data_IF_217114012467
#
_entry.id   IF_217114012467
#
_cell.length_a   1.000
_cell.length_b   1.000
_cell.length_c   1.000
_cell.angle_alpha   90.00
_cell.angle_beta   90.00
_cell.angle_gamma   90.00
#
_symmetry.space_group_name_H-M   'P 1'
#
loop_
_entity.id
_entity.type
_entity.pdbx_description
1 polymer ?
#
# COMPACT_ATOMS: atom_id res chain seq x y z
N UNK A 1 -36.04 29.42 -31.63
CA UNK A 1 -35.87 29.60 -30.38
C UNK A 1 -35.16 28.49 -29.71
N UNK A 2 -33.52 28.43 -29.93
CA UNK A 2 -32.79 27.05 -29.62
C UNK A 2 -32.56 27.32 -27.84
N UNK A 3 -33.25 26.58 -27.34
CA UNK A 3 -32.56 26.65 -26.10
C UNK A 3 -31.27 26.54 -25.59
N UNK A 4 -30.45 27.44 -25.36
CA UNK A 4 -29.78 27.20 -25.06
C UNK A 4 -29.01 25.74 -23.93
N UNK A 5 -28.84 24.90 -23.85
CA UNK A 5 -28.75 23.90 -23.07
C UNK A 5 -27.36 24.98 -22.13
N UNK A 6 -28.10 24.68 -20.67
CA UNK A 6 -27.27 25.08 -19.68
C UNK A 6 -26.67 24.34 -19.18
N UNK A 7 -25.14 25.21 -19.30
CA UNK A 7 -23.83 24.17 -18.66
C UNK A 7 -23.95 23.34 -17.76
N UNK A 8 -23.92 21.79 -17.36
CA UNK A 8 -23.89 21.44 -15.91
C UNK A 8 -22.78 22.19 -14.92
N UNK A 9 -23.86 22.12 -13.62
CA UNK A 9 -22.81 22.09 -12.50
C UNK A 9 -21.27 21.54 -12.27
N UNK A 10 -20.21 21.98 -11.47
CA UNK A 10 -18.89 21.18 -11.80
C UNK A 10 -19.56 20.15 -10.51
N UNK A 11 -20.25 20.37 -9.80
CA UNK A 11 -20.74 19.18 -8.80
C UNK A 11 -21.39 17.92 -9.57
N UNK A 12 -22.32 18.53 -10.75
CA UNK A 12 -23.03 17.62 -11.41
C UNK A 12 -22.17 17.10 -12.45
N UNK A 13 -20.96 17.52 -13.04
CA UNK A 13 -20.03 16.84 -14.15
C UNK A 13 -19.20 16.18 -13.08
N UNK A 14 -18.65 16.37 -12.01
CA UNK A 14 -17.93 15.57 -10.98
C UNK A 14 -18.63 13.91 -10.75
N UNK A 15 -19.69 14.45 -9.90
CA UNK A 15 -20.55 13.25 -9.38
C UNK A 15 -20.81 12.18 -10.48
N UNK A 16 -21.36 12.65 -11.33
CA UNK A 16 -21.47 11.84 -13.02
C UNK A 16 -20.39 10.82 -13.14
N UNK A 17 -19.09 11.68 -13.37
CA UNK A 17 -17.90 11.14 -13.44
C UNK A 17 -17.62 9.93 -12.85
N UNK A 18 -17.23 10.18 -11.68
CA UNK A 18 -17.55 9.37 -10.55
C UNK A 18 -18.01 8.12 -10.55
N UNK A 19 -19.48 8.58 -10.39
CA UNK A 19 -20.38 7.42 -10.85
C UNK A 19 -20.00 6.57 -11.75
N UNK A 20 -20.22 7.21 -13.09
CA UNK A 20 -20.10 6.11 -14.39
C UNK A 20 -18.69 5.34 -14.16
N UNK A 21 -17.14 6.01 -13.87
CA UNK A 21 -16.27 4.77 -13.53
C UNK A 21 -15.96 4.25 -12.59
N UNK A 22 -17.01 4.47 -11.33
CA UNK A 22 -17.02 3.51 -10.20
C UNK A 22 -17.86 2.31 -10.85
N UNK A 23 -18.74 2.10 -11.29
CA UNK A 23 -19.96 1.73 -11.76
C UNK A 23 -18.86 0.30 -13.01
N UNK A 24 -18.47 1.18 -13.71
CA UNK A 24 -16.82 0.62 -14.62
C UNK A 24 -16.29 0.04 -14.07
N UNK A 25 -15.41 0.34 -13.30
CA UNK A 25 -14.67 -0.25 -12.35
C UNK A 25 -15.24 -1.59 -11.57
N UNK A 26 -16.69 -1.49 -11.02
CA UNK A 26 -16.78 -3.02 -10.16
C UNK A 26 -17.61 -3.62 -11.45
N UNK A 27 -17.73 -3.61 -12.83
CA UNK A 27 -18.30 -4.61 -13.54
C UNK A 27 -16.69 -4.93 -14.50
N UNK A 28 -15.54 -4.61 -14.20
CA UNK A 28 -14.46 -5.19 -14.97
C UNK A 28 -14.30 -6.45 -13.94
N UNK A 29 -14.00 -7.52 -14.81
CA UNK A 29 -13.50 -8.98 -13.88
C UNK A 29 -12.22 -8.78 -13.68
N UNK A 30 -11.36 -7.77 -14.22
CA UNK A 30 -9.76 -7.68 -13.35
C UNK A 30 -9.63 -7.34 -12.01
N UNK A 31 -10.87 -6.52 -11.70
CA UNK A 31 -10.83 -6.08 -9.77
C UNK A 31 -11.63 -7.34 -9.49
N UNK A 32 -12.51 -8.23 -9.80
CA UNK A 32 -13.06 -9.11 -9.13
C UNK A 32 -11.84 -10.50 -8.97
N UNK A 33 -10.47 -10.35 -9.98
CA UNK A 33 -9.87 -11.18 -9.75
C UNK A 33 -8.83 -10.74 -8.97
N UNK A 34 -8.74 -9.52 -8.65
CA UNK A 34 -7.79 -9.11 -7.70
C UNK A 34 -8.54 -9.40 -6.30
N UNK A 35 -9.69 -8.60 -6.31
CA UNK A 35 -10.27 -9.20 -5.42
C UNK A 35 -10.38 -11.00 -4.87
N UNK A 36 -10.52 -11.94 -5.31
CA UNK A 36 -10.74 -13.17 -4.87
C UNK A 36 -9.13 -13.54 -4.73
N UNK A 37 -7.99 -12.81 -5.30
CA UNK A 37 -6.69 -12.94 -4.52
C UNK A 37 -6.31 -12.55 -3.69
N UNK A 38 -6.96 -11.35 -3.11
CA UNK A 38 -7.01 -10.43 -2.00
C UNK A 38 -7.89 -11.52 -0.80
N UNK A 39 -8.51 -11.99 -0.72
CA UNK A 39 -9.32 -13.02 0.05
C UNK A 39 -8.61 -14.48 0.40
N UNK A 40 -7.91 -15.10 -0.87
CA UNK A 40 -7.06 -15.86 -0.87
C UNK A 40 -5.59 -15.78 0.09
N UNK A 41 -5.16 -14.24 0.08
CA UNK A 41 -4.02 -13.28 0.83
C UNK A 41 -4.28 -13.67 2.42
N UNK A 42 -5.64 -12.84 2.17
CA UNK A 42 -6.05 -12.69 3.71
C UNK A 42 -6.74 -14.37 4.45
N UNK A 43 -7.39 -15.19 3.93
CA UNK A 43 -7.46 -16.35 4.19
C UNK A 43 -5.88 -17.00 4.53
N UNK A 44 -4.99 -16.73 4.27
CA UNK A 44 -3.72 -16.96 4.07
C UNK A 44 -3.02 -16.59 5.39
N UNK A 45 -3.16 -15.58 5.70
CA UNK A 45 -2.50 -14.89 6.66
C UNK A 45 -3.44 -15.46 7.48
N UNK A 46 -4.78 -15.69 7.94
CA UNK A 46 -5.69 -16.55 9.16
C UNK A 46 -4.90 -17.81 9.56
N UNK A 47 -4.52 -18.33 8.52
CA UNK A 47 -4.29 -19.42 8.74
C UNK A 47 -3.21 -20.20 8.57
N UNK A 48 -1.99 -19.57 7.77
CA UNK A 48 -0.67 -19.72 8.29
C UNK A 48 -0.42 -19.96 9.71
N UNK A 49 -0.46 -19.31 10.23
CA UNK A 49 0.13 -19.30 12.25
C UNK A 49 -0.46 -20.03 12.50
N UNK A 50 -1.79 -20.94 12.19
CA UNK A 50 -2.48 -21.85 12.56
C UNK A 50 -1.92 -22.78 12.14
N UNK A 51 -1.93 -23.66 10.84
CA UNK A 51 -1.24 -24.50 10.07
C UNK A 51 0.13 -24.73 10.82
N UNK A 52 1.28 -23.69 10.92
CA UNK A 52 2.50 -23.79 11.42
C UNK A 52 2.53 -24.17 12.91
N UNK A 53 1.81 -23.55 13.34
CA UNK A 53 1.50 -23.97 14.92
C UNK A 53 1.08 -25.39 14.99
N UNK A 54 -0.14 -26.19 14.52
CA UNK A 54 -0.55 -27.48 14.38
C UNK A 54 0.98 -28.35 14.27
N UNK A 55 1.74 -28.07 13.07
CA UNK A 55 2.71 -28.78 12.53
C UNK A 55 3.85 -28.60 13.82
N UNK A 56 4.20 -28.00 14.45
CA UNK A 56 4.76 -28.05 15.50
C UNK A 56 4.33 -28.32 16.67
N UNK A 57 3.40 -29.00 16.87
CA UNK A 57 2.36 -29.20 18.17
C UNK A 57 2.61 -28.27 18.99
N UNK A 58 2.01 -27.18 18.40
CA UNK A 58 2.36 -25.66 19.74
C UNK A 58 0.66 -25.76 19.49
N UNK A 59 0.28 -25.08 20.59
CA UNK A 59 -1.21 -24.66 20.97
C UNK A 59 -1.56 -23.34 20.27
N UNK A 60 -2.44 -23.54 20.07
CA UNK A 60 -3.14 -22.22 19.58
C UNK A 60 -3.60 -20.82 20.56
N UNK A 61 -2.25 -19.79 20.70
CA UNK A 61 -2.99 -18.92 21.94
C UNK A 61 -3.72 -17.38 21.12
N UNK A 62 -4.52 -17.59 22.17
CA UNK A 62 -5.60 -16.29 21.66
C UNK A 62 -4.80 -14.75 21.41
N UNK A 63 -5.17 -14.23 20.48
CA UNK A 63 -4.34 -12.97 20.07
C UNK A 63 -5.74 -12.03 19.79
N UNK A 64 -5.54 -11.39 21.09
CA UNK A 64 -6.99 -10.21 21.10
C UNK A 64 -6.57 -8.99 19.93
N UNK A 65 -5.32 -8.97 19.45
CA UNK A 65 -4.83 -8.01 18.78
C UNK A 65 -4.80 -8.13 16.91
N UNK A 66 -4.85 -9.54 16.69
CA UNK A 66 -4.47 -10.28 15.60
C UNK A 66 -4.99 -9.04 14.47
N UNK A 67 -6.24 -8.77 14.70
CA UNK A 67 -7.13 -8.43 13.57
C UNK A 67 -6.06 -6.99 13.39
N UNK A 68 -6.25 -6.04 14.07
CA UNK A 68 -5.74 -4.50 14.00
C UNK A 68 -3.99 -4.44 13.93
N UNK A 69 -3.42 -5.88 14.00
CA UNK A 69 -1.78 -5.77 13.84
C UNK A 69 -1.73 -6.19 12.17
N UNK A 70 -2.71 -7.37 12.19
CA UNK A 70 -2.39 -7.96 10.74
C UNK A 70 -3.36 -6.87 9.08
N UNK A 71 -4.46 -6.39 9.82
CA UNK A 71 -5.21 -5.36 9.04
C UNK A 71 -5.91 -5.87 7.85
N UNK A 72 -5.33 -5.46 6.40
CA UNK A 72 -6.34 -6.26 5.32
C UNK A 72 -5.58 -7.53 4.79
N UNK A 73 -4.41 -8.13 5.42
CA UNK A 73 -3.62 -9.04 5.41
C UNK A 73 -3.23 -9.20 3.90
N UNK A 74 -3.26 -8.22 3.14
CA UNK A 74 -2.99 -8.65 1.26
C UNK A 74 -1.25 -7.97 1.32
N UNK A 75 -1.06 -7.66 2.32
CA UNK A 75 0.89 -7.12 2.52
C UNK A 75 1.27 -6.19 1.50
N UNK A 76 2.34 -5.74 1.27
CA UNK A 76 2.76 -4.66 -0.12
C UNK A 76 2.38 -5.25 -1.35
N UNK A 77 2.49 -5.98 -1.26
CA UNK A 77 2.36 -6.15 -2.99
C UNK A 77 0.48 -6.82 -3.40
N UNK A 78 -0.48 -6.76 -2.32
CA UNK A 78 -1.50 -6.58 -2.50
C UNK A 78 -1.78 -5.31 -3.05
N UNK A 79 -1.43 -3.93 -2.40
CA UNK A 79 -1.57 -2.56 -2.02
C UNK A 79 -0.45 -2.29 -2.98
N UNK A 80 0.01 -2.64 -3.72
CA UNK A 80 0.81 -2.72 -5.91
C UNK A 80 -0.46 -3.15 -6.50
N UNK A 81 -0.88 -4.39 -6.28
CA UNK A 81 -2.14 -4.63 -7.18
C UNK A 81 -3.39 -4.22 -6.99
N UNK A 82 -3.76 -3.91 -5.77
CA UNK A 82 -4.95 -3.05 -5.78
C UNK A 82 -4.39 -1.74 -6.56
N UNK A 83 -3.70 -1.24 -6.25
CA UNK A 83 -3.31 0.38 -7.15
C UNK A 83 -3.63 0.01 -8.82
N UNK A 84 -2.51 -1.24 -8.94
CA UNK A 84 -2.38 -1.29 -10.43
C UNK A 84 -3.66 -1.36 -11.29
N UNK A 85 -4.52 -2.23 -11.32
CA UNK A 85 -5.67 -2.83 -11.49
C UNK A 85 -6.54 -1.62 -11.13
N UNK A 86 -6.85 -1.00 -10.01
CA UNK A 86 -7.50 0.29 -10.42
C UNK A 86 -7.66 1.24 -10.87
N UNK A 87 -5.96 2.24 -11.88
CA UNK A 87 -5.81 3.20 -12.25
C UNK A 87 -5.22 2.49 -13.76
N UNK A 88 -4.83 1.84 -14.26
CA UNK A 88 -3.87 1.43 -14.80
C UNK A 88 -4.35 1.84 -16.23
N UNK A 89 -5.95 1.40 -16.44
CA UNK A 89 -6.69 1.97 -17.59
C UNK A 89 -7.60 3.17 -17.31
N UNK A 90 -7.32 4.25 -16.21
CA UNK A 90 -7.99 4.51 -15.79
C UNK A 90 -8.11 6.08 -17.27
N UNK A 91 -6.99 6.41 -17.12
CA UNK A 91 -6.24 7.34 -17.90
C UNK A 91 -5.89 7.15 -19.29
N UNK A 92 -4.95 6.40 -19.34
CA UNK A 92 -4.30 5.36 -20.76
C UNK A 92 -5.08 4.42 -21.57
N UNK A 93 -6.46 4.36 -20.94
CA UNK A 93 -6.76 3.24 -21.75
C UNK A 93 -8.11 3.67 -22.31
N UNK A 94 -8.59 5.35 -22.10
CA UNK A 94 -8.82 6.19 -22.94
C UNK A 94 -8.29 6.21 -24.14
N UNK A 95 -7.28 7.43 -23.54
CA UNK A 95 -6.22 7.14 -25.49
C UNK A 95 -5.95 6.08 -25.92
N UNK A 96 -5.91 4.96 -25.52
CA UNK A 96 -5.58 3.66 -26.32
C UNK A 96 -6.94 3.42 -27.19
N UNK A 97 -8.05 3.68 -26.31
CA UNK A 97 -9.57 3.20 -26.90
C UNK A 97 -10.05 4.33 -27.88
N UNK A 98 -9.56 5.28 -27.95
CA UNK A 98 -9.58 6.87 -28.59
C UNK A 98 -10.96 7.58 -27.96
N UNK A 99 -11.68 7.14 -26.48
CA UNK A 99 -12.66 7.60 -26.12
C UNK A 99 -12.45 8.84 -25.01
N UNK A 100 -11.30 8.97 -25.01
CA UNK A 100 -10.97 10.60 -24.63
C UNK A 100 -10.84 11.76 -25.36
N UNK A 101 -11.12 11.61 -27.41
CA UNK A 101 -11.27 12.96 -27.97
C UNK A 101 -13.08 12.70 -27.52
N UNK A 102 -14.16 12.04 -27.46
CA UNK A 102 -15.52 12.45 -27.37
C UNK A 102 -15.50 12.75 -25.56
N UNK A 103 -15.21 12.75 -24.71
CA UNK A 103 -14.82 13.16 -23.46
C UNK A 103 -13.65 14.64 -23.39
N UNK A 104 -12.73 14.93 -24.11
CA UNK A 104 -12.17 16.47 -23.95
C UNK A 104 -13.01 17.23 -24.70
N UNK A 105 -14.23 16.88 -25.70
CA UNK A 105 -14.71 17.91 -26.84
C UNK A 105 -16.28 18.74 -25.45
N UNK A 106 -16.47 17.65 -24.57
CA UNK A 106 -17.63 18.16 -23.73
C UNK A 106 -16.92 19.42 -23.13
N UNK A 107 -18.55 19.97 -22.50
CA UNK A 107 -18.13 21.12 -21.98
C UNK A 107 -17.81 21.18 -20.66
N UNK A 108 -16.46 20.25 -20.07
CA UNK A 108 -16.40 19.38 -18.80
C UNK A 108 -14.66 20.01 -18.65
N UNK A 109 -13.98 20.31 -17.05
CA UNK A 109 -12.89 20.89 -17.16
C UNK A 109 -12.47 19.74 -17.07
N UNK A 110 -10.82 19.57 -17.56
CA UNK A 110 -10.04 18.17 -17.98
C UNK A 110 -9.73 18.06 -16.24
N UNK A 111 -9.19 19.12 -15.44
CA UNK A 111 -9.47 19.12 -14.05
C UNK A 111 -10.63 17.82 -12.98
N UNK A 112 -11.91 18.22 -13.79
CA UNK A 112 -13.26 17.96 -13.13
C UNK A 112 -13.17 16.05 -13.68
N UNK A 113 -12.44 15.87 -14.87
CA UNK A 113 -12.33 14.38 -15.43
C UNK A 113 -11.61 13.39 -14.78
N UNK A 114 -10.23 14.48 -14.26
CA UNK A 114 -8.92 14.01 -13.50
C UNK A 114 -9.42 13.71 -12.29
N UNK A 115 -9.99 14.50 -11.70
CA UNK A 115 -10.57 14.13 -9.90
C UNK A 115 -11.73 13.29 -10.26
N UNK A 116 -12.51 13.09 -10.66
CA UNK A 116 -14.12 12.32 -11.19
C UNK A 116 -13.36 10.97 -11.05
N UNK A 117 -12.11 10.83 -11.96
CA UNK A 117 -11.63 9.41 -12.05
C UNK A 117 -10.76 8.71 -10.73
N UNK A 118 -9.80 9.68 -10.35
CA UNK A 118 -8.91 9.49 -9.10
C UNK A 118 -10.20 9.28 -7.63
N UNK A 119 -11.46 9.76 -7.92
CA UNK A 119 -12.49 9.71 -6.81
C UNK A 119 -12.97 8.21 -7.23
N UNK A 120 -13.53 7.53 -8.00
CA UNK A 120 -13.99 6.93 -8.47
C UNK A 120 -12.67 5.33 -8.45
N UNK A 121 -11.55 5.41 -8.46
CA UNK A 121 -10.39 4.22 -8.21
C UNK A 121 -10.35 4.20 -6.35
N UNK A 122 -10.34 5.22 -5.80
CA UNK A 122 -10.55 5.64 -4.47
C UNK A 122 -11.37 4.94 -3.85
N UNK A 123 -12.91 5.13 -4.38
CA UNK A 123 -13.80 4.73 -3.70
C UNK A 123 -14.05 3.05 -3.91
N UNK A 124 -13.51 2.95 -4.89
CA UNK A 124 -12.94 1.16 -5.28
C UNK A 124 -12.30 0.51 -4.60
N UNK A 125 -11.57 1.21 -4.16
CA UNK A 125 -10.47 0.17 -3.20
C UNK A 125 -10.48 0.27 -1.97
N UNK A 126 -11.38 1.89 -1.29
CA UNK A 126 -12.38 2.03 -0.14
C UNK A 126 -13.05 0.57 0.05
N UNK A 127 -14.28 0.58 -0.86
CA UNK A 127 -15.16 -0.74 -0.90
C UNK A 127 -14.44 -1.64 -0.50
N UNK A 128 -13.53 -2.05 -1.70
CA UNK A 128 -12.39 -3.37 -1.38
C UNK A 128 -11.65 -3.93 -0.03
N UNK A 129 -11.18 -2.90 0.48
CA UNK A 129 -10.35 -3.32 1.63
C UNK A 129 -11.49 -2.89 2.66
N UNK A 130 -12.65 -2.47 2.80
CA UNK A 130 -13.64 -2.63 3.83
C UNK A 130 -14.30 -4.15 3.98
N UNK A 131 -14.54 -4.67 2.56
CA UNK A 131 -14.68 -5.71 2.77
C UNK A 131 -13.74 -7.08 3.16
N UNK A 132 -12.70 -6.67 3.01
CA UNK A 132 -11.39 -7.23 3.58
C UNK A 132 -11.20 -7.40 5.08
N UNK A 133 -11.59 -5.75 5.35
CA UNK A 133 -11.49 -6.07 6.66
C UNK A 133 -12.71 -6.77 7.87
N UNK A 134 -13.78 -6.45 7.54
CA UNK A 134 -14.63 -7.59 7.33
C UNK A 134 -14.71 -8.70 7.44
N UNK A 135 -13.84 -8.99 6.89
CA UNK A 135 -13.62 -10.89 6.46
C UNK A 135 -12.29 -11.00 7.94
N UNK A 136 -11.30 -10.10 7.69
CA UNK A 136 -10.72 -10.56 8.66
C UNK A 136 -10.91 -10.16 9.94
N UNK A 137 -11.67 -9.27 10.46
CA UNK A 137 -12.22 -9.39 11.90
C UNK A 137 -12.86 -10.28 12.12
N UNK A 138 -13.87 -11.19 11.07
CA UNK A 138 -14.89 -12.54 11.32
C UNK A 138 -13.93 -13.40 11.90
N UNK A 139 -12.63 -13.51 10.80
CA UNK A 139 -12.46 -14.56 10.78
C UNK A 139 -11.06 -15.16 11.82
N UNK A 140 -10.44 -13.07 12.22
CA UNK A 140 -9.91 -12.98 13.34
C UNK A 140 -10.43 -13.28 14.73
N UNK A 141 -11.85 -13.03 15.05
CA UNK A 141 -12.48 -13.43 15.89
C UNK A 141 -13.04 -15.01 16.28
N UNK A 142 -13.24 -15.71 15.03
CA UNK A 142 -13.20 -17.49 14.82
C UNK A 142 -12.17 -18.08 15.36
N UNK A 143 -10.81 -17.58 14.76
CA UNK A 143 -9.34 -18.01 15.16
C UNK A 143 -8.78 -18.01 16.24
N UNK A 144 -8.75 -16.46 16.80
CA UNK A 144 -7.96 -16.03 17.98
C UNK A 144 -8.54 -15.48 19.11
N UNK A 145 -9.99 -15.73 18.98
CA UNK A 145 -10.64 -15.30 19.79
C UNK A 145 -11.67 -13.83 20.20
N UNK A 146 -11.85 -13.43 21.20
CA UNK A 146 -11.98 -12.37 21.23
C UNK A 146 -11.09 -10.96 20.80
N UNK A 147 -11.22 -9.94 19.81
CA UNK A 147 -10.48 -9.12 19.47
C UNK A 147 -10.56 -7.97 20.33
N UNK A 148 -9.59 -7.36 21.07
CA UNK A 148 -9.64 -5.86 21.34
C UNK A 148 -9.48 -5.32 20.39
N UNK A 149 -9.60 -3.85 21.01
CA UNK A 149 -9.13 -2.20 20.17
C UNK A 149 -9.98 -2.37 18.45
N UNK A 150 -10.77 -3.18 18.60
CA UNK A 150 -11.79 -2.71 16.79
C UNK A 150 -12.05 -1.69 16.29
N UNK A 151 -12.26 -0.57 17.41
CA UNK A 151 -12.27 0.71 16.98
C UNK A 151 -11.39 1.85 16.17
N UNK A 152 -10.02 0.81 16.07
CA UNK A 152 -8.61 1.24 15.52
C UNK A 152 -8.92 0.72 14.10
N UNK A 153 -9.91 -0.29 13.89
CA UNK A 153 -9.89 -1.23 12.90
C UNK A 153 -9.69 0.16 11.66
N UNK A 154 -10.73 1.63 11.77
CA UNK A 154 -10.75 2.07 10.99
C UNK A 154 -9.41 2.75 10.44
N UNK A 155 -8.60 3.06 11.44
CA UNK A 155 -7.21 3.61 11.25
C UNK A 155 -6.13 2.86 10.21
N UNK A 156 -5.93 1.66 10.55
CA UNK A 156 -5.65 0.30 9.63
C UNK A 156 -6.52 0.36 8.14
N UNK A 157 -7.40 0.81 8.38
CA UNK A 157 -8.48 1.04 6.91
C UNK A 157 -7.57 1.65 6.72
N UNK A 158 -7.76 3.39 7.02
CA UNK A 158 -6.96 4.44 6.64
C UNK A 158 -5.15 3.98 6.06
N UNK A 159 -4.80 3.35 6.99
CA UNK A 159 -3.28 3.05 6.55
C UNK A 159 -2.98 2.52 5.33
N UNK A 160 -4.05 1.58 5.03
CA UNK A 160 -4.12 0.11 3.68
C UNK A 160 -4.30 1.33 3.01
N UNK A 161 -5.24 1.93 2.79
CA UNK A 161 -5.17 3.06 1.43
C UNK A 161 -4.55 3.83 1.60
N UNK A 162 -3.75 4.76 2.59
CA UNK A 162 -2.63 5.31 1.95
C UNK A 162 -1.47 4.98 1.35
N UNK A 163 -1.49 3.36 1.91
CA UNK A 163 -0.07 2.57 1.06
C UNK A 163 -1.06 2.29 0.12
N UNK A 164 -1.93 2.11 -0.73
CA UNK A 164 -2.15 1.76 -1.87
C UNK A 164 -2.52 3.17 -3.03
N UNK A 165 -2.60 4.56 -2.09
CA UNK A 165 -2.81 5.44 -2.82
C UNK A 165 -1.23 6.07 -3.29
N UNK A 166 -0.52 5.66 -2.66
CA UNK A 166 0.83 5.93 -3.22
C UNK A 166 1.25 5.13 -4.75
N UNK A 167 1.28 3.87 -4.35
CA UNK A 167 0.97 3.60 -5.70
C UNK A 167 0.24 3.34 -7.26
N UNK A 168 -1.09 3.96 -6.74
CA UNK A 168 -2.04 4.43 -7.64
C UNK A 168 -1.34 5.88 -8.05
N UNK A 169 -0.91 6.58 -7.70
CA UNK A 169 -0.32 7.63 -7.92
C UNK A 169 0.94 7.56 -8.56
N UNK A 170 1.56 7.08 -8.65
CA UNK A 170 2.95 5.98 -9.54
C UNK A 170 2.53 5.77 -10.93
N UNK A 171 1.19 4.70 -10.91
CA UNK A 171 1.03 3.86 -12.19
C UNK A 171 -0.08 5.10 -12.84
N UNK A 172 -0.70 5.69 -12.41
CA UNK A 172 -1.90 6.64 -13.00
C UNK A 172 -0.47 7.59 -13.47
N UNK A 173 0.15 7.98 -12.77
CA UNK A 173 1.12 9.24 -13.46
C UNK A 173 2.31 8.21 -14.82
N UNK A 174 2.57 7.57 -14.77
CA UNK A 174 3.03 6.30 -16.07
C UNK A 174 1.81 6.03 -17.35
N UNK A 175 0.79 6.10 -16.87
CA UNK A 175 -0.33 5.78 -17.90
C UNK A 175 -0.74 7.29 -18.44
N UNK A 176 -0.76 8.01 -17.44
CA UNK A 176 -1.08 9.50 -18.42
C UNK A 176 0.19 9.53 -19.19
N UNK A 177 1.30 9.95 -18.70
CA UNK A 177 2.12 10.02 -19.40
C UNK A 177 2.57 9.47 -20.67
N UNK A 178 2.54 7.95 -20.63
CA UNK A 178 2.81 7.05 -21.65
C UNK A 178 1.76 6.87 -22.48
N UNK A 179 0.50 7.25 -22.15
CA UNK A 179 -0.93 7.38 -22.60
C UNK A 179 -1.13 5.67 -23.37
N UNK A 180 -0.07 4.78 -22.59
CA UNK A 180 -0.17 3.55 -22.97
C UNK A 180 -0.75 2.42 -21.62
N UNK A 181 -2.19 1.65 -21.55
CA UNK A 181 -2.34 1.12 -20.13
C UNK A 181 -1.03 0.08 -20.09
N UNK A 182 -0.33 -1.08 -21.47
CA UNK A 182 0.53 -1.72 -20.90
C UNK A 182 1.38 -1.04 -20.61
N UNK A 183 2.08 0.11 -21.24
CA UNK A 183 3.09 0.70 -20.59
C UNK A 183 3.25 1.17 -19.07
N UNK A 184 1.98 1.49 -18.35
CA UNK A 184 1.78 2.06 -17.38
C UNK A 184 1.91 1.00 -16.44
N UNK A 185 1.45 -0.09 -17.03
CA UNK A 185 1.49 -2.05 -16.12
C UNK A 185 2.77 -2.13 -15.91
N UNK A 186 3.32 -1.92 -16.67
CA UNK A 186 5.10 -2.13 -16.97
C UNK A 186 6.19 -1.63 -16.17
N UNK A 187 5.77 -0.07 -16.36
CA UNK A 187 6.45 0.78 -15.15
C UNK A 187 6.37 0.63 -13.93
N UNK A 188 4.63 0.72 -13.90
CA UNK A 188 4.29 0.38 -12.63
C UNK A 188 5.13 -1.25 -11.93
N UNK A 189 5.00 -1.97 -12.34
CA UNK A 189 5.18 -3.32 -12.03
C UNK A 189 7.38 -3.06 -12.06
N UNK A 190 7.94 -2.49 -12.77
CA UNK A 190 9.28 -2.53 -13.19
C UNK A 190 9.68 -1.66 -11.72
N UNK A 191 8.63 -0.73 -11.09
CA UNK A 191 9.57 0.22 -10.34
C UNK A 191 8.90 -0.54 -8.78
N UNK A 192 8.09 -0.99 -8.53
CA UNK A 192 7.50 -2.07 -7.60
C UNK A 192 8.65 -3.32 -7.43
N UNK A 193 9.18 -4.00 -8.54
CA UNK A 193 9.85 -4.94 -8.44
C UNK A 193 11.28 -3.99 -8.46
N UNK A 194 11.56 -3.41 -9.09
CA UNK A 194 13.26 -2.58 -8.75
C UNK A 194 12.96 -2.08 -7.04
N UNK A 195 12.26 -1.19 -6.59
CA UNK A 195 12.71 -0.87 -5.34
C UNK A 195 12.49 -2.00 -4.35
N UNK A 196 11.75 -2.85 -4.52
CA UNK A 196 11.95 -3.93 -3.52
C UNK A 196 13.37 -4.62 -3.83
N UNK A 197 13.60 -5.13 -4.52
CA UNK A 197 15.14 -5.33 -5.13
C UNK A 197 16.09 -4.83 -4.96
N UNK A 198 16.09 -3.59 -4.69
CA UNK A 198 17.39 -2.41 -4.59
C UNK A 198 16.84 -2.54 -2.76
N UNK A 199 15.73 -2.76 -1.99
CA UNK A 199 15.43 -1.91 -0.62
C UNK A 199 16.21 -3.59 0.29
N UNK A 200 15.99 -4.62 -0.58
CA UNK A 200 16.41 -6.19 0.01
C UNK A 200 17.99 -6.09 -0.43
N UNK A 201 18.77 -5.56 -1.16
CA UNK A 201 19.97 -5.37 -1.71
C UNK A 201 20.77 -4.66 -0.91
N UNK A 202 20.21 -3.70 -0.52
CA UNK A 202 20.56 -2.30 0.20
C UNK A 202 20.74 -2.75 1.77
N UNK A 203 19.74 -3.35 2.36
CA UNK A 203 19.26 -4.19 3.47
C UNK A 203 20.79 -4.93 4.30
N UNK A 204 21.51 -5.45 3.23
CA UNK A 204 22.50 -6.66 3.40
C UNK A 204 23.65 -5.51 3.27
N UNK A 205 23.86 -5.42 2.35
CA UNK A 205 25.15 -4.60 1.92
C UNK A 205 25.44 -3.47 2.30
N UNK A 206 24.75 -2.53 3.02
CA UNK A 206 24.90 -0.77 2.93
C UNK A 206 23.93 -0.38 4.48
N UNK A 207 25.29 0.12 4.80
CA UNK A 207 25.02 1.26 6.43
C UNK A 207 23.67 2.16 5.91
N UNK A 208 23.50 1.77 4.67
CA UNK A 208 22.34 3.20 4.00
C UNK A 208 20.90 2.87 3.94
N UNK A 209 20.75 2.50 5.20
CA UNK A 209 18.98 2.41 5.05
C UNK A 209 18.10 3.83 4.88
N UNK A 210 18.56 4.54 4.32
CA UNK A 210 17.70 6.09 3.93
C UNK A 210 17.26 5.74 2.56
N UNK A 211 17.80 4.94 1.73
CA UNK A 211 17.07 4.75 0.15
C UNK A 211 15.88 4.36 0.61
N UNK A 212 15.99 2.61 0.98
CA UNK A 212 14.73 2.12 1.59
C UNK A 212 13.95 3.15 2.46
N UNK A 213 14.25 3.84 3.44
CA UNK A 213 13.15 4.83 4.03
C UNK A 213 12.41 6.03 3.40
N UNK A 214 12.80 6.26 2.31
CA UNK A 214 12.31 7.30 1.29
C UNK A 214 11.90 7.14 0.25
N UNK A 215 12.07 5.80 0.11
CA UNK A 215 11.28 5.42 -1.34
C UNK A 215 10.05 4.61 -0.62
N UNK A 216 8.96 4.44 -2.19
CA UNK A 216 8.03 4.04 -1.65
C UNK A 216 8.42 2.43 -1.63
N UNK A 217 7.54 1.54 -0.43
CA UNK A 217 7.23 0.18 -0.73
C UNK A 217 7.51 0.28 0.93
N UNK A 218 7.99 -1.45 1.25
CA UNK A 218 8.30 -1.92 2.54
C UNK A 218 9.31 -0.93 3.65
N UNK A 219 10.34 -0.59 2.83
CA UNK A 219 11.44 0.05 3.55
C UNK A 219 12.13 -0.65 4.61
N UNK A 220 13.25 -0.14 5.33
CA UNK A 220 13.89 -0.80 6.54
C UNK A 220 13.07 -1.40 7.20
N UNK A 221 13.40 -2.58 7.95
CA UNK A 221 12.66 -2.97 9.08
C UNK A 221 13.41 -2.95 10.31
N UNK A 222 12.71 -2.94 11.45
CA UNK A 222 13.12 -2.84 12.75
C UNK A 222 12.50 -3.28 13.52
N UNK A 223 12.95 -3.81 15.07
CA UNK A 223 12.17 -3.99 15.83
C UNK A 223 11.71 -3.04 17.27
N UNK A 224 10.91 -3.37 18.05
CA UNK A 224 10.72 -3.33 19.40
C UNK A 224 10.55 -4.37 20.63
N UNK A 225 10.94 -3.59 21.78
CA UNK A 225 11.01 -4.74 22.64
C UNK A 225 11.14 -4.27 24.27
N UNK A 226 10.68 -4.72 24.94
CA UNK A 226 11.20 -4.68 26.42
C UNK A 226 12.84 -5.38 26.66
N UNK A 227 13.38 -4.52 27.22
CA UNK A 227 14.95 -5.19 27.26
C UNK A 227 14.95 -5.95 28.13
N UNK A 228 15.64 -7.12 27.98
CA UNK A 228 15.77 -8.79 28.51
C UNK A 228 16.68 -8.46 28.99
N UNK A 229 16.79 -9.28 30.30
CA UNK A 229 18.27 -9.30 31.24
C UNK A 229 19.52 -9.72 30.12
N UNK A 230 20.22 -8.78 30.73
CA UNK A 230 21.82 -9.01 30.62
C UNK A 230 22.12 -10.18 29.54
N UNK A 231 22.05 -11.21 29.47
CA UNK A 231 22.15 -12.54 29.01
C UNK A 231 20.91 -13.08 28.30
N UNK A 232 19.72 -12.58 27.68
CA UNK A 232 18.30 -12.70 27.22
C UNK A 232 18.40 -12.40 25.89
N UNK A 233 17.96 -12.85 25.05
CA UNK A 233 17.52 -12.02 23.40
C UNK A 233 16.61 -11.27 23.69
N UNK A 234 16.88 -9.46 23.60
CA UNK A 234 15.08 -9.17 23.83
C UNK A 234 14.07 -9.51 23.67
N UNK A 235 13.30 -9.67 24.05
CA UNK A 235 11.58 -10.43 24.17
C UNK A 235 11.44 -9.39 22.56
N UNK A 236 11.38 -9.24 21.82
CA UNK A 236 10.86 -8.97 20.68
C UNK A 236 9.11 -8.40 20.77
N UNK A 237 8.47 -7.55 21.13
CA UNK A 237 7.30 -7.03 21.48
C UNK A 237 6.88 -7.00 20.27
N UNK A 238 7.12 -6.65 19.21
CA UNK A 238 6.69 -6.29 17.69
C UNK A 238 7.76 -5.62 16.41
N UNK A 239 7.17 -5.49 15.45
CA UNK A 239 8.38 -5.32 13.92
C UNK A 239 7.88 -3.78 13.55
N UNK A 240 8.42 -3.12 12.59
CA UNK A 240 7.90 -2.26 12.22
C UNK A 240 8.97 -1.74 10.95
N UNK A 241 8.59 -1.08 9.86
CA UNK A 241 9.63 -0.89 9.05
C UNK A 241 9.07 0.40 8.61
N UNK A 242 10.14 1.26 8.17
CA UNK A 242 10.01 2.79 7.73
C UNK A 242 9.46 3.07 6.36
N UNK A 243 8.87 2.08 5.70
CA UNK A 243 8.09 2.33 4.36
C UNK A 243 6.91 2.68 4.37
N UNK A 244 6.98 2.97 2.98
CA UNK A 244 5.26 3.65 2.88
C UNK A 244 4.20 2.60 2.92
N UNK A 245 4.12 0.99 2.86
CA UNK A 245 3.61 0.14 2.99
C UNK A 245 2.77 -0.75 4.21
N UNK A 246 3.88 0.56 5.58
CA UNK A 246 3.39 -0.44 6.50
C UNK A 246 2.90 1.19 7.48
N UNK A 247 2.58 2.09 6.64
CA UNK A 247 1.72 3.02 7.92
C UNK A 247 0.79 2.43 8.19
N UNK A 248 -0.31 1.69 8.04
CA UNK A 248 -1.50 0.88 8.87
C UNK A 248 -0.99 0.66 10.12
N UNK A 249 0.05 -1.20 10.42
CA UNK A 249 0.69 -1.39 11.21
C UNK A 249 1.78 -0.31 12.14
N UNK A 250 2.25 0.08 11.56
CA UNK A 250 3.25 1.52 12.38
C UNK A 250 2.21 2.36 13.07
N UNK A 251 1.06 3.10 12.65
CA UNK A 251 -0.34 4.06 12.67
C UNK A 251 -0.44 2.50 14.34
N UNK A 252 -0.99 1.71 13.98
CA UNK A 252 -1.49 1.09 15.11
C UNK A 252 -0.43 0.43 16.49
N UNK A 253 0.86 0.30 15.76
CA UNK A 253 2.18 0.03 17.04
C UNK A 253 2.07 1.12 17.56
N UNK A 254 2.01 2.76 17.24
CA UNK A 254 2.04 3.80 17.62
C UNK A 254 1.21 3.97 19.06
N UNK A 255 -0.40 4.00 18.35
CA UNK A 255 -0.96 4.02 19.40
C UNK A 255 -1.26 3.07 20.31
N UNK A 256 -0.85 1.56 20.07
CA UNK A 256 -0.60 0.65 21.27
C UNK A 256 0.63 1.03 22.65
N UNK A 257 1.41 1.47 21.81
CA UNK A 257 2.95 1.65 22.58
C UNK A 257 3.21 3.08 22.38
N UNK A 258 3.37 3.78 22.48
CA UNK A 258 3.45 5.64 22.15
C UNK A 258 4.70 6.16 22.30
N UNK A 259 5.34 4.87 23.47
CA UNK A 259 6.86 5.80 24.26
C UNK A 259 7.95 5.07 23.85
N UNK A 260 7.58 3.82 23.07
CA UNK A 260 8.51 2.75 22.56
C UNK A 260 9.25 3.39 21.34
N UNK A 261 11.14 2.80 21.64
CA UNK A 261 11.86 3.24 20.61
C UNK A 261 11.98 1.84 19.69
N UNK A 262 12.26 1.68 18.48
CA UNK A 262 12.27 0.94 17.67
C UNK A 262 13.91 1.33 17.30
N UNK A 263 14.50 -0.26 16.99
CA UNK A 263 15.90 -0.73 16.75
C UNK A 263 15.48 -1.16 15.29
N UNK A 264 16.85 -0.36 14.20
CA UNK A 264 16.83 -1.39 13.06
C UNK A 264 17.85 -1.94 13.41
N UNK A 265 18.16 -3.26 12.21
CA UNK A 265 19.28 -3.89 12.21
C UNK A 265 19.71 -3.65 10.63
N UNK A 266 20.79 -4.43 10.29
CA UNK A 266 21.37 -4.56 9.11
C UNK A 266 21.75 -6.59 9.44
N UNK A 267 21.96 -6.70 8.28
CA UNK A 267 22.65 -8.12 8.31
C UNK A 267 23.36 -8.02 8.01
N UNK A 268 24.60 -9.00 8.49
CA UNK A 268 25.92 -8.96 8.46
C UNK A 268 26.69 -9.93 8.38
N UNK A 269 27.11 -10.77 6.85
CA UNK A 269 27.42 -11.80 6.78
C UNK A 269 28.71 -12.04 7.28
N UNK A 270 29.04 -13.10 8.25
CA UNK A 270 30.07 -13.07 9.44
C UNK A 270 30.94 -14.70 9.03
N UNK A 271 32.35 -14.56 8.77
CA UNK A 271 32.88 -15.96 8.23
C UNK A 271 33.43 -16.05 6.97
N UNK A 272 33.36 -15.07 6.01
CA UNK A 272 33.73 -15.50 4.75
C UNK A 272 34.83 -14.91 4.64
N UNK A 273 35.87 -15.65 4.70
CA UNK A 273 37.21 -15.84 4.64
C UNK A 273 38.33 -15.86 5.93
N UNK A 274 37.99 -16.16 7.06
CA UNK A 274 38.65 -16.14 8.55
C UNK A 274 38.86 -17.43 8.78
N UNK A 275 38.29 -18.73 8.56
CA UNK A 275 38.90 -20.29 8.94
C UNK A 275 37.76 -20.57 9.93
N UNK A 276 36.95 -20.16 10.48
CA UNK A 276 36.52 -20.40 11.53
C UNK A 276 34.78 -20.37 11.03
N UNK A 277 34.65 -21.72 10.87
CA UNK A 277 33.57 -22.34 11.04
C UNK A 277 32.07 -22.21 10.12
N UNK A 278 31.43 -22.21 9.88
CA UNK A 278 30.13 -21.96 8.62
C UNK A 278 29.58 -20.76 8.81
N UNK A 279 30.05 -19.45 8.30
CA UNK A 279 29.36 -18.10 8.00
C UNK A 279 28.07 -18.06 8.98
N UNK A 280 27.80 -16.83 9.50
CA UNK A 280 26.77 -16.66 9.95
C UNK A 280 26.40 -15.50 10.07
N UNK A 281 24.70 -15.30 9.61
CA UNK A 281 24.19 -14.07 9.45
C UNK A 281 24.12 -13.56 11.08
N UNK A 282 24.63 -12.06 11.36
CA UNK A 282 24.50 -11.80 12.58
C UNK A 282 23.81 -10.21 12.26
N UNK A 283 22.87 -9.75 13.45
CA UNK A 283 22.14 -8.39 13.17
C UNK A 283 22.78 -7.44 14.18
N UNK A 284 23.56 -6.68 13.21
CA UNK A 284 24.25 -5.28 13.91
C UNK A 284 23.23 -4.21 13.76
N UNK A 285 22.80 -3.71 15.23
CA UNK A 285 22.21 -2.59 15.46
C UNK A 285 22.52 -0.94 14.27
N UNK A 286 21.67 -0.76 13.76
CA UNK A 286 22.14 0.37 13.12
C UNK A 286 21.89 1.87 13.69
N UNK A 287 20.79 1.78 14.87
CA UNK A 287 20.78 3.19 15.69
C UNK A 287 19.42 3.05 15.98
N UNK A 288 18.62 3.45 17.17
CA UNK A 288 17.66 3.67 17.85
C UNK A 288 16.57 4.89 17.21
N UNK A 289 15.30 4.82 16.40
CA UNK A 289 14.84 5.90 16.75
C UNK A 289 13.20 5.73 17.67
N UNK A 290 12.41 6.86 17.98
CA UNK A 290 11.15 7.17 18.55
C UNK A 290 10.31 6.49 17.42
N UNK A 291 9.39 5.66 17.67
CA UNK A 291 8.28 4.98 16.95
C UNK A 291 7.47 6.18 16.07
N UNK A 292 7.34 7.29 17.06
CA UNK A 292 6.53 8.29 16.23
C UNK A 292 7.26 9.03 15.11
N UNK A 293 8.68 9.19 15.08
CA UNK A 293 9.25 9.87 14.03
C UNK A 293 9.09 8.71 12.53
N UNK A 294 9.60 7.38 13.40
CA UNK A 294 9.38 6.36 11.74
C UNK A 294 7.53 6.34 11.44
N UNK A 295 6.73 7.26 11.95
CA UNK A 295 5.31 6.68 11.81
C UNK A 295 4.91 8.51 10.56
N UNK A 296 5.30 9.25 11.65
CA UNK A 296 5.57 10.97 10.80
C UNK A 296 6.66 10.86 9.56
N UNK A 297 7.11 10.36 9.60
CA UNK A 297 8.51 9.90 8.17
C UNK A 297 7.23 9.29 7.62
N UNK A 298 6.68 7.90 7.54
CA UNK A 298 6.36 7.35 6.57
C UNK A 298 5.08 7.97 5.84
N UNK A 299 4.66 8.49 6.56
CA UNK A 299 3.28 9.45 6.28
C UNK A 299 3.92 10.47 5.39
N UNK A 300 4.32 11.39 5.58
CA UNK A 300 4.86 12.62 4.80
C UNK A 300 5.81 12.19 3.64
N UNK A 301 6.86 10.94 3.33
CA UNK A 301 6.83 10.32 2.17
C UNK A 301 5.67 9.98 1.39
N UNK A 302 4.77 9.28 2.16
CA UNK A 302 3.57 9.00 1.40
C UNK A 302 2.81 10.33 0.87
N UNK A 303 2.99 11.47 1.68
CA UNK A 303 1.88 12.22 1.27
C UNK A 303 2.54 13.12 0.14
N UNK A 304 3.90 13.30 0.31
CA UNK A 304 5.29 13.53 -1.07
C UNK A 304 4.90 12.87 -2.36
N UNK A 305 4.60 11.44 -2.02
CA UNK A 305 4.63 10.68 -3.57
C UNK A 305 3.36 10.97 -4.03
N UNK A 306 2.51 10.55 -3.28
CA UNK A 306 0.93 10.88 -3.68
C UNK A 306 0.62 12.45 -4.29
N UNK A 307 1.45 13.30 -3.69
CA UNK A 307 0.97 14.66 -4.32
C UNK A 307 1.98 14.93 -5.45
N UNK A 308 3.14 14.51 -5.53
CA UNK A 308 4.11 14.86 -7.06
C UNK A 308 3.07 13.82 -8.00
N UNK A 309 2.95 12.60 -7.92
CA UNK A 309 2.85 11.89 -8.97
C UNK A 309 1.64 12.18 -9.22
N UNK A 310 1.05 12.56 -8.65
CA UNK A 310 -0.61 13.64 -8.89
C UNK A 310 -1.10 14.48 -9.83
N UNK A 311 0.15 15.36 -9.27
CA UNK A 311 0.59 16.59 -10.42
C UNK A 311 1.05 15.76 -11.50
N UNK A 312 2.11 15.46 -11.24
CA UNK A 312 2.21 14.65 -13.03
C UNK A 312 1.67 14.44 -13.98
N UNK A 313 0.71 13.40 -13.06
CA UNK A 313 -0.61 13.18 -14.00
C UNK A 313 -1.38 13.49 -14.77
N UNK A 314 -2.22 14.97 -13.72
CA UNK A 314 -2.85 16.01 -13.89
C UNK A 314 -2.14 16.87 -14.65
N UNK A 315 -0.57 16.94 -14.94
CA UNK A 315 -0.37 17.93 -15.93
C UNK A 315 -0.30 16.98 -17.17
N UNK A 316 0.28 15.69 -17.11
CA UNK A 316 0.28 14.92 -18.38
C UNK A 316 -1.16 15.31 -19.34
N UNK A 317 -1.96 15.17 -18.50
CA UNK A 317 -3.74 14.99 -19.21
C UNK A 317 -3.97 16.65 -19.13
N UNK A 318 -3.47 17.48 -18.81
CA UNK A 318 -3.79 18.96 -18.81
C UNK A 318 -3.32 19.75 -20.54
N UNK A 319 -1.97 18.55 -20.66
CA UNK A 319 -0.88 18.99 -22.04
C UNK A 319 -1.42 18.00 -22.99
N UNK A 320 -2.19 17.21 -22.65
CA UNK A 320 -2.31 16.19 -23.92
C UNK A 320 -3.19 16.99 -25.10
N UNK A 321 -2.97 16.44 -26.13
CA UNK A 321 -3.02 16.79 -27.16
C UNK A 321 -4.13 15.90 -27.59
N UNK A 322 -5.50 16.18 -28.47
CA UNK A 322 -5.65 15.34 -29.10
C UNK A 322 -5.38 15.30 -30.91
N UNK A 323 -4.43 14.51 -30.83
CA UNK A 323 -3.69 14.44 -32.17
C UNK A 323 -5.43 14.66 -33.05
N UNK A 324 -5.66 15.10 -34.48
CA UNK A 324 -6.51 14.66 -35.26
C UNK A 324 -6.25 13.92 -35.97
#
# INVERSE_FOLDING_TARGET
MTKKAKRPSWATSFLTITRYDLLWNIRKKKILGVLVLAFAFATLALALPVVLKNLNNQPIEPNPDYVITTGTGVGSFGFFLFALVSVMNSISGEFESGSIVPLLTKPVSRTTIYLGKISAAFLTVLGAYSLLIIYMAAGGYVIYGPQNNLHLIFITLLGSIMSTLVWMSIVLAAGSVSKSSMLAALLGIGVWFGLNIASGILSVFSNQTWIATYAPGSGASGTFGTPGPINQINVTTGSVSTGTDSIATNLISYILHPTINVTFYRMEITGIGQGQGPGGIIQVPLGTEPLSLVVARSIAVAAVYILVFNLIAWYALKRAQVAE
#
